data_IF_054345597413
#
_entry.id   IF_054345597413
#
_cell.length_a   1.000
_cell.length_b   1.000
_cell.length_c   1.000
_cell.angle_alpha   90.00
_cell.angle_beta   90.00
_cell.angle_gamma   90.00
#
_symmetry.space_group_name_H-M   'P 1'
#
loop_
_entity.id
_entity.type
_entity.pdbx_description
1 polymer ?
#
# COMPACT_ATOMS: atom_id res chain seq x y z
N UNK A 1 17.01 -10.39 19.30
CA UNK A 1 15.83 -11.44 18.83
C UNK A 1 15.59 -10.78 17.76
N UNK A 2 15.30 -12.33 17.30
CA UNK A 2 14.80 -12.18 15.61
C UNK A 2 13.57 -10.98 15.50
N UNK A 3 12.72 -10.59 14.65
CA UNK A 3 11.90 -9.93 14.13
C UNK A 3 11.11 -11.12 13.74
N UNK A 4 10.26 -11.06 13.87
CA UNK A 4 8.88 -12.07 13.23
C UNK A 4 8.22 -11.54 12.04
N UNK A 5 7.99 -13.07 11.15
CA UNK A 5 7.29 -12.41 9.95
C UNK A 5 6.26 -11.56 10.01
N UNK A 6 5.26 -11.79 11.27
CA UNK A 6 4.06 -10.83 11.30
C UNK A 6 4.35 -9.50 12.07
N UNK A 7 5.75 -9.17 12.22
CA UNK A 7 6.25 -8.01 12.82
C UNK A 7 6.78 -7.15 11.56
N UNK A 8 7.81 -7.86 10.74
CA UNK A 8 8.29 -7.37 9.28
C UNK A 8 7.21 -6.83 8.32
N UNK A 9 6.40 -7.93 7.67
CA UNK A 9 5.13 -7.47 7.53
C UNK A 9 4.36 -6.18 7.86
N UNK A 10 4.05 -5.71 8.98
CA UNK A 10 3.77 -4.51 9.58
C UNK A 10 4.33 -3.15 9.62
N UNK A 11 5.75 -3.48 9.65
CA UNK A 11 6.72 -2.44 9.24
C UNK A 11 6.72 -2.05 7.75
N UNK A 12 6.81 -2.93 7.17
CA UNK A 12 6.60 -2.77 5.59
C UNK A 12 5.20 -2.29 4.73
N UNK A 13 4.12 -2.63 5.85
CA UNK A 13 3.12 -1.79 5.09
C UNK A 13 3.03 -0.90 6.05
N UNK A 14 3.52 -0.25 7.07
CA UNK A 14 3.72 1.16 7.68
C UNK A 14 4.22 2.03 6.41
N UNK A 15 5.73 1.13 6.33
CA UNK A 15 6.80 2.11 5.22
C UNK A 15 5.84 2.17 4.22
N UNK A 16 5.10 1.72 3.54
CA UNK A 16 4.20 1.85 2.35
C UNK A 16 3.36 2.71 2.66
N UNK A 17 2.60 2.76 3.30
CA UNK A 17 1.33 3.71 4.14
C UNK A 17 2.39 5.40 3.91
N UNK A 18 3.38 5.27 4.55
CA UNK A 18 4.11 6.53 4.37
C UNK A 18 4.46 6.95 3.23
N UNK A 19 5.08 6.03 2.23
CA UNK A 19 5.54 6.42 1.22
C UNK A 19 4.42 6.59 -0.08
N UNK A 20 3.18 6.27 0.10
CA UNK A 20 2.18 6.68 -0.23
C UNK A 20 1.16 7.86 -0.08
N UNK A 21 1.28 8.22 1.04
CA UNK A 21 -0.26 9.31 1.32
C UNK A 21 0.20 10.21 0.73
N UNK A 22 1.30 10.82 0.67
CA UNK A 22 1.54 12.48 0.80
C UNK A 22 0.94 12.36 -0.78
N UNK A 23 2.03 11.52 -1.95
CA UNK A 23 1.82 11.86 -3.40
C UNK A 23 -0.16 11.47 -3.67
N UNK A 24 -0.72 10.69 -2.97
CA UNK A 24 -2.17 10.67 -2.89
C UNK A 24 -2.70 11.27 -2.85
N UNK A 25 -2.30 12.16 -1.64
CA UNK A 25 -3.34 13.10 -1.28
C UNK A 25 -2.84 14.34 -2.29
N UNK A 26 -1.82 14.34 -2.75
CA UNK A 26 -1.73 15.98 -3.70
C UNK A 26 -2.37 15.54 -5.46
N UNK A 27 -2.45 14.54 -5.46
CA UNK A 27 -3.20 13.91 -6.54
C UNK A 27 -4.67 13.84 -6.59
N UNK A 28 -5.22 13.39 -5.53
CA UNK A 28 -6.75 13.24 -4.95
C UNK A 28 -7.28 14.79 -4.79
N UNK A 29 -6.56 15.49 -3.92
CA UNK A 29 -6.44 16.83 -3.27
C UNK A 29 -6.70 17.90 -4.78
N UNK A 30 -5.71 17.96 -5.47
CA UNK A 30 -5.70 18.90 -7.09
C UNK A 30 -6.95 18.41 -8.16
N UNK A 31 -7.31 16.50 -8.25
CA UNK A 31 -8.30 16.82 -8.85
C UNK A 31 -10.04 16.76 -8.27
N UNK A 32 -10.21 16.44 -6.80
CA UNK A 32 -11.46 16.54 -6.11
C UNK A 32 -11.85 17.53 -5.20
N UNK A 33 -10.04 18.19 -4.90
CA UNK A 33 -10.92 19.36 -3.98
C UNK A 33 -10.27 19.29 -2.63
N UNK A 34 -11.08 19.82 -1.37
CA UNK A 34 -10.88 19.66 0.18
C UNK A 34 -11.73 18.12 0.22
N UNK A 35 -12.78 17.86 -0.42
CA UNK A 35 -13.29 16.75 -0.06
C UNK A 35 -12.81 15.93 -0.50
N UNK A 36 -11.94 16.00 -1.38
CA UNK A 36 -11.27 14.63 -1.55
C UNK A 36 -11.42 13.01 -0.90
N UNK A 37 -11.30 13.25 0.20
CA UNK A 37 -11.42 11.33 0.72
C UNK A 37 -12.99 11.39 0.85
N UNK A 38 -13.91 12.38 0.73
CA UNK A 38 -15.16 11.65 0.57
C UNK A 38 -15.48 11.33 -1.11
N UNK A 39 -14.70 12.15 -1.99
CA UNK A 39 -15.08 11.86 -3.61
C UNK A 39 -14.52 10.29 -3.14
N UNK A 40 -13.12 9.88 -3.12
CA UNK A 40 -11.96 8.74 -3.39
C UNK A 40 -13.50 7.92 -2.88
N UNK A 41 -13.88 8.16 -1.34
CA UNK A 41 -14.85 6.90 -0.79
C UNK A 41 -16.03 6.62 -1.43
N UNK A 42 -16.56 7.78 -1.69
CA UNK A 42 -17.64 7.07 -3.10
C UNK A 42 -17.56 6.35 -4.11
N UNK A 43 -15.96 6.17 -4.51
CA UNK A 43 -15.50 5.42 -5.67
C UNK A 43 -15.36 3.95 -5.23
N UNK A 44 -15.22 3.39 -4.24
CA UNK A 44 -14.77 2.43 -3.66
C UNK A 44 -16.41 1.55 -4.16
N UNK A 45 -15.75 0.21 -4.39
CA UNK A 45 -17.46 -0.73 -4.35
C UNK A 45 -18.06 -0.96 -2.69
N UNK A 46 -17.60 -0.63 -1.97
CA UNK A 46 -17.88 -0.43 -0.41
C UNK A 46 -17.67 0.47 0.14
N UNK A 47 -18.12 1.58 -0.16
CA UNK A 47 -17.39 2.75 0.73
C UNK A 47 -17.31 2.76 2.15
N UNK A 48 -16.37 2.68 2.74
CA UNK A 48 -16.00 2.83 4.57
C UNK A 48 -17.22 3.96 5.16
N UNK A 49 -17.70 3.66 6.22
CA UNK A 49 -18.43 4.46 7.06
C UNK A 49 -17.69 5.51 7.79
N UNK A 50 -16.60 5.24 7.71
CA UNK A 50 -16.15 6.27 8.49
C UNK A 50 -14.92 6.25 7.59
N UNK A 51 -14.28 6.99 6.73
CA UNK A 51 -13.01 6.47 5.84
C UNK A 51 -11.88 7.96 6.66
N UNK A 52 -10.50 7.18 6.72
CA UNK A 52 -9.43 6.96 6.97
C UNK A 52 -8.56 7.17 5.99
N UNK A 53 -7.91 8.68 6.03
CA UNK A 53 -6.83 8.47 4.74
C UNK A 53 -5.41 8.28 5.33
N UNK A 54 -5.50 7.68 6.62
CA UNK A 54 -3.84 7.33 6.83
C UNK A 54 -3.61 6.05 7.13
N UNK A 55 -5.27 5.38 6.59
CA UNK A 55 -5.60 3.44 7.13
C UNK A 55 -4.82 3.30 5.56
N UNK A 56 -3.79 2.30 5.43
CA UNK A 56 -3.22 2.03 4.25
C UNK A 56 -4.48 1.00 3.25
N UNK A 57 -5.88 0.64 4.25
CA UNK A 57 -6.79 -0.14 3.44
C UNK A 57 -7.10 0.81 2.59
N UNK A 58 -7.89 2.26 2.89
CA UNK A 58 -8.42 3.33 2.30
C UNK A 58 -7.47 3.48 0.95
N UNK A 59 -6.13 3.88 1.41
CA UNK A 59 -5.39 4.29 0.14
C UNK A 59 -5.04 3.46 -0.80
N UNK A 60 -4.85 2.10 -0.44
CA UNK A 60 -5.06 0.70 -1.58
C UNK A 60 -6.22 0.78 -2.05
N UNK A 61 -7.33 0.65 -1.51
CA UNK A 61 -9.00 0.70 -1.99
C UNK A 61 -8.97 1.81 -3.26
N UNK A 62 -8.63 3.19 -2.74
CA UNK A 62 -8.93 4.21 -3.80
C UNK A 62 -7.83 4.35 -4.76
N UNK A 63 -6.64 3.85 -4.91
CA UNK A 63 -5.71 3.42 -5.98
C UNK A 63 -6.17 2.44 -7.11
N UNK A 64 -6.56 1.56 -6.72
CA UNK A 64 -7.46 0.51 -7.25
C UNK A 64 -9.14 1.19 -8.12
N UNK A 65 -9.48 2.19 -7.37
CA UNK A 65 -11.61 2.58 -7.58
C UNK A 65 -10.93 3.81 -8.49
N UNK A 66 -9.61 4.21 -8.54
CA UNK A 66 -9.40 5.40 -9.87
C UNK A 66 -8.23 5.39 -10.59
N UNK A 67 -8.40 3.68 -10.41
CA UNK A 67 -6.87 3.56 -11.43
C UNK A 67 -7.55 3.94 -13.08
N UNK A 68 -8.29 3.55 -13.45
CA UNK A 68 -8.68 4.24 -14.36
C UNK A 68 -8.85 5.73 -14.74
N UNK A 69 -8.74 6.77 -14.04
CA UNK A 69 -8.28 8.07 -13.79
C UNK A 69 -6.93 8.37 -13.96
N UNK A 70 -6.49 7.36 -12.97
CA UNK A 70 -4.86 8.36 -12.81
C UNK A 70 -3.79 6.96 -13.27
N UNK A 71 -3.62 5.97 -12.90
CA UNK A 71 -2.71 5.34 -12.89
C UNK A 71 -2.74 4.41 -14.14
N UNK A 72 -3.56 4.28 -14.90
CA UNK A 72 -3.53 2.91 -16.17
C UNK A 72 -2.48 3.63 -17.15
N UNK A 73 -2.11 4.78 -16.99
CA UNK A 73 -1.16 4.93 -18.60
C UNK A 73 0.37 5.50 -17.29
N UNK A 74 0.02 5.60 -16.15
CA UNK A 74 1.88 5.35 -15.48
C UNK A 74 2.43 4.19 -15.60
N UNK A 75 1.14 3.39 -14.98
CA UNK A 75 1.38 1.52 -14.70
C UNK A 75 1.12 0.56 -14.90
N UNK A 76 1.51 -0.57 -15.01
CA UNK A 76 1.15 -1.43 -15.94
C UNK A 76 0.31 -2.45 -14.90
N UNK A 77 -0.05 -3.43 -15.91
CA UNK A 77 -1.47 -4.67 -14.91
C UNK A 77 -0.45 -5.08 -13.89
N UNK A 78 0.37 -5.45 -13.77
CA UNK A 78 1.27 -5.75 -12.64
C UNK A 78 1.27 -5.03 -11.46
N UNK A 79 1.74 -4.10 -11.66
CA UNK A 79 1.74 -2.88 -10.49
C UNK A 79 0.34 -2.87 -9.58
N UNK A 80 -1.11 -2.97 -10.54
CA UNK A 80 -2.72 -2.86 -10.39
C UNK A 80 -2.82 -4.32 -9.52
N UNK A 81 -2.31 -5.25 -9.98
CA UNK A 81 -2.13 -6.63 -9.17
C UNK A 81 -1.24 -6.31 -7.61
N UNK A 82 -0.25 -6.27 -7.57
CA UNK A 82 0.12 -5.63 -6.56
C UNK A 82 -0.37 -5.05 -5.18
N UNK A 83 -1.29 -3.84 -5.86
CA UNK A 83 -2.40 -3.08 -5.11
C UNK A 83 -3.24 -3.92 -4.34
N UNK A 84 -3.85 -4.80 -5.44
CA UNK A 84 -4.65 -5.69 -4.76
C UNK A 84 -4.31 -6.61 -3.98
N UNK A 85 -3.10 -7.15 -4.20
CA UNK A 85 -2.31 -8.04 -3.37
C UNK A 85 -1.99 -7.84 -1.64
N UNK A 86 -1.12 -6.45 -2.04
CA UNK A 86 -1.29 -5.68 -0.70
C UNK A 86 -2.41 -5.06 0.08
N UNK A 87 -3.03 -5.09 -0.56
CA UNK A 87 -4.78 -4.75 0.54
C UNK A 87 -5.05 -5.96 0.90
N UNK A 88 -5.19 -6.99 0.35
CA UNK A 88 -4.64 -8.41 1.22
C UNK A 88 -4.20 -8.41 2.16
N UNK A 89 -2.91 -8.20 1.75
CA UNK A 89 -1.93 -8.58 2.91
C UNK A 89 -2.17 -7.86 4.05
N UNK A 90 -2.35 -6.37 4.09
CA UNK A 90 -2.95 -5.72 5.16
C UNK A 90 -4.31 -6.29 5.61
N UNK A 91 -5.20 -6.59 5.34
CA UNK A 91 -6.21 -7.20 6.07
C UNK A 91 -6.13 -8.57 6.64
N UNK A 92 -4.85 -9.36 6.17
CA UNK A 92 -4.54 -10.58 6.78
C UNK A 92 -3.99 -10.57 7.97
N UNK A 93 -2.93 -9.49 7.85
CA UNK A 93 -2.29 -8.69 8.95
C UNK A 93 -2.90 -8.64 10.21
N UNK A 94 -3.95 -7.28 9.74
CA UNK A 94 -4.72 -7.22 10.51
C UNK A 94 -5.91 -8.01 11.42
N UNK A 95 -5.48 -9.37 11.02
CA UNK A 95 -6.64 -10.24 12.03
C UNK A 95 -5.61 -11.34 12.09
N UNK A 96 -4.21 -10.92 12.32
CA UNK A 96 -3.08 -11.88 12.92
C UNK A 96 -3.03 -13.12 12.44
N UNK A 97 -3.13 -13.23 10.99
CA UNK A 97 -2.70 -13.87 9.85
C UNK A 97 -1.06 -14.47 10.01
N UNK A 98 -0.71 -15.61 10.05
CA UNK A 98 0.60 -16.09 9.77
C UNK A 98 1.14 -15.71 8.32
N UNK A 99 2.33 -15.27 8.64
CA UNK A 99 2.76 -15.40 7.37
C UNK A 99 4.03 -16.45 6.98
N UNK A 100 4.30 -17.35 6.13
CA UNK A 100 5.28 -17.82 6.02
C UNK A 100 6.82 -16.60 5.29
N UNK A 101 7.81 -17.62 5.28
CA UNK A 101 8.69 -16.93 4.75
C UNK A 101 8.76 -16.08 3.17
N UNK A 102 8.29 -16.99 2.63
CA UNK A 102 8.08 -16.84 1.04
C UNK A 102 6.96 -15.73 1.04
N UNK A 103 5.78 -16.03 1.83
CA UNK A 103 4.81 -14.89 1.86
C UNK A 103 5.54 -13.76 2.28
N UNK A 104 6.02 -13.57 3.11
CA UNK A 104 7.23 -12.71 3.91
C UNK A 104 7.50 -11.96 2.20
N UNK A 105 8.59 -12.54 1.65
CA UNK A 105 9.24 -11.99 0.94
C UNK A 105 9.12 -11.54 -0.22
N UNK A 106 7.67 -11.95 -0.69
CA UNK A 106 6.67 -11.43 -1.70
C UNK A 106 5.99 -10.22 -1.37
N UNK A 107 5.66 -10.12 -0.18
CA UNK A 107 5.10 -8.42 0.20
C UNK A 107 6.08 -7.44 0.53
N UNK A 108 6.82 -7.51 1.06
CA UNK A 108 8.01 -6.88 0.60
C UNK A 108 8.45 -6.17 -0.72
N UNK A 109 8.77 -7.61 -1.54
CA UNK A 109 9.13 -7.09 -2.80
C UNK A 109 7.73 -6.06 -3.10
N UNK A 110 7.03 -6.48 -3.18
CA UNK A 110 5.57 -5.87 -3.88
C UNK A 110 5.68 -4.03 -3.19
N UNK A 111 5.66 -4.09 -1.84
CA UNK A 111 5.91 -2.77 -0.83
C UNK A 111 7.06 -1.84 -1.92
N UNK A 112 8.20 -2.48 -2.14
CA UNK A 112 9.56 -2.11 -2.68
C UNK A 112 9.20 -1.66 -3.97
N UNK A 113 8.15 -2.31 -5.24
CA UNK A 113 8.04 -2.11 -6.15
C UNK A 113 7.17 -0.86 -6.46
N UNK A 114 5.58 -1.23 -5.35
CA UNK A 114 5.12 0.18 -5.06
C UNK A 114 5.19 1.57 -5.17
N UNK A 115 6.75 1.51 -4.17
CA UNK A 115 7.00 2.41 -3.24
C UNK A 115 8.20 3.05 -4.13
N UNK A 116 8.80 2.25 -5.00
CA UNK A 116 9.74 2.94 -6.49
C UNK A 116 8.42 3.64 -7.65
N UNK A 117 7.26 3.25 -7.86
CA UNK A 117 6.45 3.33 -8.20
C UNK A 117 6.00 5.19 -8.37
N UNK A 118 5.95 5.33 -6.85
CA UNK A 118 5.50 6.53 -6.35
C UNK A 118 7.15 7.51 -5.59
N UNK A 119 7.86 6.86 -6.47
CA UNK A 119 9.15 7.68 -5.89
C UNK A 119 9.41 8.02 -4.57
N UNK A 120 9.22 7.17 -3.70
CA UNK A 120 9.51 6.90 -2.10
C UNK A 120 10.99 6.44 -1.69
N UNK A 121 11.78 7.07 -2.24
CA UNK A 121 13.23 6.61 -2.24
C UNK A 121 13.71 6.37 -0.43
N UNK A 122 13.25 7.02 0.18
CA UNK A 122 13.95 6.33 1.41
C UNK A 122 12.73 5.47 2.27
N UNK A 123 11.48 5.17 1.94
CA UNK A 123 10.98 3.97 2.07
C UNK A 123 11.72 2.77 1.13
N UNK A 124 11.94 2.94 0.44
CA UNK A 124 12.55 2.15 -0.74
C UNK A 124 13.40 1.47 0.43
N UNK A 125 14.42 2.23 0.58
CA UNK A 125 15.84 1.75 1.48
C UNK A 125 15.58 1.08 2.36
N UNK A 126 14.37 1.44 3.34
CA UNK A 126 13.87 0.98 4.46
C UNK A 126 13.32 -0.44 4.25
N UNK A 127 12.77 -0.84 3.44
CA UNK A 127 12.16 -2.13 2.82
C UNK A 127 13.12 -2.87 2.52
N UNK A 128 14.47 -2.35 1.86
CA UNK A 128 15.42 -3.09 1.40
C UNK A 128 16.08 -3.34 3.06
N UNK A 129 16.35 -2.80 3.53
CA UNK A 129 16.57 -2.89 4.95
C UNK A 129 15.70 -3.96 5.80
N UNK A 130 14.79 -4.38 5.88
CA UNK A 130 13.75 -5.16 6.19
C UNK A 130 14.12 -6.91 5.63
N UNK A 131 14.29 -6.46 4.31
CA UNK A 131 14.71 -7.76 3.51
C UNK A 131 15.70 -8.61 3.89
N UNK A 132 17.33 -7.52 4.40
CA UNK A 132 18.55 -8.51 4.04
C UNK A 132 17.65 -9.01 5.98
N UNK A 133 17.00 -8.98 6.68
CA UNK A 133 16.95 -9.37 7.47
C UNK A 133 16.50 -10.96 7.60
N UNK A 134 15.20 -10.66 6.47
CA UNK A 134 14.66 -12.10 5.89
C UNK A 134 15.64 -13.35 5.67
N UNK A 135 15.26 -14.54 6.22
CA UNK A 135 16.09 -15.54 5.60
C UNK A 135 14.76 -16.72 5.18
N UNK A 136 15.07 -17.01 3.49
CA UNK A 136 14.69 -18.17 2.98
C UNK A 136 15.13 -19.43 2.98
#
# INVERSE_FOLDING_TARGET
>A
MAMSNHERVGKALTLLRDGIREPLEKLWKANYGENWVDVVNERLYHPDRDPDPDDLAFLLKGVDATWGEFFNQVFGKAERSYVILLREARNDWAHNKRFSSDETYRILDFCEILLKAFHASEQVGAVQELRKGLQR
#
